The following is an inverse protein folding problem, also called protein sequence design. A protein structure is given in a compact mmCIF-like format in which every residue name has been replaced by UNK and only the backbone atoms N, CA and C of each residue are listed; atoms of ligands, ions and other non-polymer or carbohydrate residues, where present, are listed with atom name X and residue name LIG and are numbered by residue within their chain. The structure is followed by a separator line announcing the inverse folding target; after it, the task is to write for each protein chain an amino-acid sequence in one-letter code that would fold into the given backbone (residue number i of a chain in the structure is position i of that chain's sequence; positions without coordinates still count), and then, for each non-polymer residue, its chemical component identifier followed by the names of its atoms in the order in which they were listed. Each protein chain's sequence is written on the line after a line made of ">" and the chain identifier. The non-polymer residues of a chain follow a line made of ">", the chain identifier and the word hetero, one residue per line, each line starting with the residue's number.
data_IF_719339853052
#
_entry.id   IF_719339853052
#
_cell.length_a   1.000
_cell.length_b   1.000
_cell.length_c   1.000
_cell.angle_alpha   90.00
_cell.angle_beta   90.00
_cell.angle_gamma   90.00
#
_symmetry.space_group_name_H-M   'P 1'
#
loop_
_entity.id
_entity.type
_entity.pdbx_description
1 polymer ?
#
# COMPACT_ATOMS: atom_id res chain seq x y z
N UNK A 1 -12.64 70.62 -13.07
CA UNK A 1 -11.72 69.69 -13.82
C UNK A 1 -11.72 68.03 -13.61
N UNK A 2 -11.80 67.15 -14.38
CA UNK A 2 -12.17 65.96 -13.98
C UNK A 2 -11.53 64.91 -14.74
N UNK A 3 -10.74 63.85 -13.78
CA UNK A 3 -10.04 62.68 -13.96
C UNK A 3 -8.07 62.73 -15.13
N UNK A 4 -7.92 61.71 -14.73
CA UNK A 4 -7.09 60.26 -14.75
C UNK A 4 -6.21 59.54 -14.01
N UNK A 5 -6.52 58.64 -13.84
CA UNK A 5 -5.61 57.66 -12.88
C UNK A 5 -5.23 56.69 -13.83
N UNK A 6 -4.26 56.29 -14.03
CA UNK A 6 -4.21 54.35 -14.51
C UNK A 6 -3.46 54.13 -13.81
N UNK A 7 -3.56 52.80 -13.11
CA UNK A 7 -3.26 52.13 -12.50
C UNK A 7 -3.03 50.71 -13.92
N UNK A 8 -1.84 50.39 -13.69
CA UNK A 8 -1.88 49.21 -14.97
C UNK A 8 -1.56 47.64 -13.85
N UNK A 9 -2.88 46.90 -14.07
CA UNK A 9 -3.24 45.73 -12.68
C UNK A 9 -2.27 44.33 -14.36
N UNK A 10 -1.59 43.84 -13.93
CA UNK A 10 -0.74 42.93 -14.65
C UNK A 10 -1.61 41.25 -13.97
N UNK A 11 -2.18 41.19 -14.47
CA UNK A 11 -3.16 39.41 -14.17
C UNK A 11 -2.39 38.72 -14.89
N UNK A 12 -1.78 37.84 -13.87
CA UNK A 12 -0.56 37.03 -14.10
C UNK A 12 -1.54 35.58 -14.46
N UNK A 13 -1.31 34.99 -15.13
CA UNK A 13 -2.05 33.90 -15.72
C UNK A 13 -1.13 32.92 -15.32
N UNK A 14 -1.14 31.55 -14.01
CA UNK A 14 -0.52 30.58 -14.10
C UNK A 14 -0.94 29.67 -14.48
N UNK A 15 -0.45 29.31 -15.77
CA UNK A 15 -0.53 28.09 -16.47
C UNK A 15 0.03 26.69 -15.95
N UNK A 16 0.21 26.77 -14.29
CA UNK A 16 0.55 25.20 -13.78
C UNK A 16 -0.66 24.61 -13.52
N UNK A 17 -1.33 24.16 -14.27
CA UNK A 17 -2.80 22.89 -14.37
C UNK A 17 -2.02 21.34 -14.44
N UNK A 18 -1.64 21.14 -15.50
CA UNK A 18 -0.88 19.70 -16.25
C UNK A 18 -1.11 18.66 -15.29
N UNK A 19 -0.05 19.18 -14.84
CA UNK A 19 0.39 18.08 -13.39
C UNK A 19 -0.45 17.16 -12.75
N UNK A 20 -1.20 18.73 -11.62
CA UNK A 20 -2.62 18.23 -10.93
C UNK A 20 -3.75 17.77 -11.50
N UNK A 21 -3.71 17.78 -12.52
CA UNK A 21 -5.27 17.21 -13.42
C UNK A 21 -4.58 15.86 -13.51
N UNK A 22 -3.25 15.19 -14.29
CA UNK A 22 -3.03 13.87 -14.49
C UNK A 22 -2.91 13.26 -13.34
N UNK A 23 -1.91 14.15 -12.12
CA UNK A 23 -2.30 13.24 -10.31
C UNK A 23 -3.40 12.80 -10.10
N UNK A 24 -4.30 13.91 -10.27
CA UNK A 24 -5.70 13.65 -9.74
C UNK A 24 -6.92 12.49 -10.62
N UNK A 25 -6.32 12.39 -11.95
CA UNK A 25 -7.13 11.67 -13.02
C UNK A 25 -6.47 9.99 -12.30
N UNK A 26 -5.15 10.21 -12.19
CA UNK A 26 -4.19 8.72 -11.77
C UNK A 26 -5.25 8.43 -10.30
N UNK A 27 -5.38 9.06 -9.44
CA UNK A 27 -5.83 9.11 -8.24
C UNK A 27 -7.30 8.26 -8.14
N UNK A 28 -8.33 9.27 -9.08
CA UNK A 28 -9.20 8.49 -9.41
C UNK A 28 -9.43 7.10 -9.82
N UNK A 29 -8.70 6.69 -11.23
CA UNK A 29 -8.61 5.51 -11.19
C UNK A 29 -7.95 4.35 -10.24
N UNK A 30 -7.34 4.84 -9.46
CA UNK A 30 -6.38 3.44 -8.48
C UNK A 30 -8.19 3.75 -7.43
N UNK A 31 -8.96 4.64 -6.98
CA UNK A 31 -9.69 4.59 -6.20
C UNK A 31 -10.83 3.63 -6.63
N UNK A 32 -10.89 3.65 -8.63
CA UNK A 32 -11.93 3.00 -8.88
C UNK A 32 -11.77 1.27 -9.02
N UNK A 33 -10.24 0.80 -8.68
CA UNK A 33 -10.01 -0.62 -8.58
C UNK A 33 -9.65 -0.96 -7.24
N UNK A 34 -9.89 -0.10 -6.33
CA UNK A 34 -9.90 -0.05 -5.12
C UNK A 34 -10.56 -1.37 -4.24
N UNK A 35 -9.91 -2.45 -4.03
CA UNK A 35 -11.05 -3.75 -3.34
C UNK A 35 -11.08 -3.55 -1.95
N UNK A 36 -10.29 -2.73 -1.16
CA UNK A 36 -10.31 -2.57 0.01
C UNK A 36 -10.79 -0.85 0.23
N UNK A 37 -10.85 -0.94 1.41
CA UNK A 37 -10.98 1.17 2.16
C UNK A 37 -9.20 1.16 1.95
N UNK A 38 -8.77 2.48 1.49
CA UNK A 38 -7.44 2.68 1.51
C UNK A 38 -7.01 3.73 2.31
N UNK A 39 -6.30 3.14 3.19
CA UNK A 39 -5.90 3.58 4.65
C UNK A 39 -4.93 3.04 5.53
N UNK A 40 -4.19 3.77 6.19
CA UNK A 40 -3.29 2.77 7.39
C UNK A 40 -4.15 2.12 8.11
N UNK A 41 -5.30 2.81 8.50
CA UNK A 41 -5.90 2.04 10.10
C UNK A 41 -6.30 0.89 9.49
N UNK A 42 -6.32 0.18 8.03
CA UNK A 42 -6.55 -0.84 7.72
C UNK A 42 -5.88 -2.22 7.73
N UNK A 43 -4.59 -1.54 8.59
CA UNK A 43 -3.61 -2.89 8.82
C UNK A 43 -4.54 -3.73 10.14
N UNK A 44 -5.05 -4.60 10.09
CA UNK A 44 -4.68 -6.04 11.17
C UNK A 44 -3.77 -6.47 11.43
N UNK A 45 -3.44 -6.21 13.03
CA UNK A 45 -2.02 -6.58 13.70
C UNK A 45 -2.21 -8.21 14.15
N UNK A 46 -1.31 -9.36 14.13
CA UNK A 46 -1.68 -10.47 14.49
C UNK A 46 -0.32 -10.88 15.22
N UNK A 47 -0.07 -11.54 15.91
CA UNK A 47 0.67 -12.10 16.49
C UNK A 47 0.78 -11.66 18.37
N UNK A 48 1.35 -12.87 19.11
CA UNK A 48 1.30 -12.54 20.43
C UNK A 48 2.99 -12.03 20.91
N UNK A 49 4.08 -11.68 20.50
CA UNK A 49 4.88 -10.72 21.29
C UNK A 49 5.37 -9.61 19.75
N UNK A 50 4.61 -8.91 19.42
CA UNK A 50 4.28 -7.41 18.97
C UNK A 50 4.21 -7.03 19.89
N UNK A 51 3.92 -5.35 19.34
CA UNK A 51 3.83 -4.13 19.85
C UNK A 51 3.42 -3.25 18.71
N UNK A 52 2.05 -2.62 18.56
CA UNK A 52 2.05 -2.44 17.35
C UNK A 52 1.22 -0.28 17.86
N UNK A 53 1.52 0.12 17.42
CA UNK A 53 0.75 1.87 17.52
C UNK A 53 0.36 2.32 16.08
N UNK A 54 -0.90 3.35 16.20
CA UNK A 54 -0.90 4.09 14.77
C UNK A 54 -0.48 5.61 15.21
N UNK A 55 0.51 6.27 14.21
CA UNK A 55 0.85 7.29 14.59
C UNK A 55 1.04 8.24 13.67
N UNK A 56 0.93 9.52 13.88
CA UNK A 56 0.97 10.71 13.08
C UNK A 56 1.96 10.91 12.34
N UNK A 57 2.29 10.60 10.83
CA UNK A 57 3.31 10.90 10.40
C UNK A 57 3.11 11.74 9.12
N UNK A 58 3.58 12.74 9.10
CA UNK A 58 3.20 13.73 7.91
C UNK A 58 4.41 13.62 6.73
N UNK A 59 5.15 12.83 6.83
CA UNK A 59 6.06 11.89 5.81
C UNK A 59 5.67 11.11 4.87
N UNK A 60 4.49 10.47 4.86
CA UNK A 60 3.36 9.73 4.56
C UNK A 60 2.75 10.07 3.94
N UNK A 61 2.15 9.52 2.67
CA UNK A 61 0.81 9.92 1.94
C UNK A 61 -0.07 9.29 3.10
N UNK A 62 -1.22 10.08 3.06
CA UNK A 62 -2.30 9.91 4.23
C UNK A 62 -2.45 10.31 5.63
N UNK A 63 -1.04 10.23 6.00
CA UNK A 63 -0.44 11.38 7.23
C UNK A 63 -0.31 10.43 8.61
N UNK A 64 -0.38 9.10 8.29
CA UNK A 64 -0.28 8.50 9.40
C UNK A 64 -0.07 7.13 9.04
N UNK A 65 0.61 6.12 9.91
CA UNK A 65 1.20 4.82 10.00
C UNK A 65 0.92 4.04 10.92
N UNK A 66 0.77 2.74 11.19
CA UNK A 66 0.85 1.52 11.71
C UNK A 66 2.27 1.31 12.00
N UNK A 67 2.99 1.85 13.16
CA UNK A 67 4.34 1.33 13.48
C UNK A 67 4.09 -0.37 14.04
N UNK A 68 4.88 -0.98 13.38
CA UNK A 68 4.71 -3.06 14.76
C UNK A 68 5.91 -3.85 14.36
N UNK A 69 6.23 -3.58 15.86
CA UNK A 69 7.35 -3.97 16.48
C UNK A 69 7.78 -5.08 16.80
N UNK A 70 8.44 -6.08 15.88
CA UNK A 70 8.88 -7.75 16.62
C UNK A 70 10.41 -7.55 17.04
N UNK A 71 9.86 -8.39 18.17
CA UNK A 71 11.14 -8.47 19.51
C UNK A 71 12.03 -9.61 18.81
N UNK A 72 11.79 -9.94 18.16
CA UNK A 72 12.87 -11.22 16.87
C UNK A 72 12.48 -11.89 16.32
N UNK A 73 13.26 -12.94 15.75
CA UNK A 73 12.42 -14.15 15.03
C UNK A 73 11.77 -15.06 15.12
N UNK A 74 10.85 -15.48 15.15
CA UNK A 74 9.78 -16.42 15.77
C UNK A 74 9.64 -17.73 14.29
N UNK A 75 9.31 -18.80 14.91
CA UNK A 75 8.81 -20.05 13.77
C UNK A 75 8.73 -20.04 12.69
N UNK A 76 8.12 -19.06 12.36
CA UNK A 76 7.89 -18.99 10.83
C UNK A 76 6.98 -16.95 10.41
N UNK A 77 7.73 -16.48 9.46
CA UNK A 77 7.70 -15.15 9.28
C UNK A 77 6.31 -14.83 9.75
N UNK A 78 5.28 -15.79 9.09
CA UNK A 78 3.95 -14.89 9.61
C UNK A 78 3.30 -14.95 10.87
N UNK A 79 4.54 -15.36 12.03
CA UNK A 79 3.78 -15.47 13.48
C UNK A 79 3.50 -14.11 14.11
N UNK A 80 3.90 -12.98 13.42
CA UNK A 80 3.80 -11.81 13.71
C UNK A 80 3.53 -10.67 12.16
N UNK A 81 2.38 -10.55 11.66
CA UNK A 81 1.91 -9.67 10.49
C UNK A 81 0.98 -8.54 10.67
N UNK A 82 1.65 -7.77 9.52
CA UNK A 82 0.02 -7.00 9.36
C UNK A 82 -0.52 -7.15 8.05
N UNK A 83 -1.86 -7.85 8.21
CA UNK A 83 -2.76 -8.11 7.20
C UNK A 83 -3.77 -7.27 6.75
N UNK A 84 -4.38 -7.16 5.47
CA UNK A 84 -5.62 -6.52 5.27
C UNK A 84 -6.50 -7.69 4.25
N UNK A 85 -7.50 -7.22 4.33
CA UNK A 85 -8.72 -8.58 3.10
C UNK A 85 -9.37 -7.64 2.13
N UNK A 86 -9.66 -8.42 1.19
CA UNK A 86 -10.86 -7.62 0.47
C UNK A 86 -11.81 -7.10 0.64
N UNK A 87 -12.53 -6.52 0.54
CA UNK A 87 -13.84 -6.00 0.76
C UNK A 87 -14.88 -5.82 -0.33
N UNK A 88 -14.52 -6.61 -1.37
CA UNK A 88 -15.04 -7.06 -2.66
C UNK A 88 -14.66 -8.63 -3.18
N UNK A 89 -15.76 -8.78 -3.87
CA UNK A 89 -15.24 -10.10 -4.70
C UNK A 89 -14.37 -9.94 -5.42
N UNK A 90 -13.12 -11.12 -5.83
CA UNK A 90 -12.66 -10.90 -7.01
C UNK A 90 -12.68 -12.28 -8.11
N UNK A 91 -12.81 -12.34 -9.27
CA UNK A 91 -12.20 -13.12 -10.12
C UNK A 91 -11.79 -14.08 -10.60
N UNK A 92 -12.04 -15.30 -11.21
CA UNK A 92 -10.36 -16.07 -11.56
C UNK A 92 -9.91 -15.30 -12.91
N UNK A 93 -8.49 -14.82 -12.89
CA UNK A 93 -8.42 -14.35 -14.17
C UNK A 93 -8.07 -12.99 -13.63
N UNK A 94 -8.33 -12.33 -12.71
CA UNK A 94 -8.09 -10.78 -12.32
C UNK A 94 -7.11 -10.71 -11.77
N UNK A 95 -6.36 -9.45 -12.30
CA UNK A 95 -4.92 -9.18 -11.91
C UNK A 95 -5.12 -8.13 -10.40
N UNK A 96 -4.70 -9.11 -9.56
CA UNK A 96 -4.60 -8.37 -8.65
C UNK A 96 -3.03 -7.56 -8.00
N UNK A 97 -3.20 -6.29 -7.48
CA UNK A 97 -1.92 -5.16 -7.00
C UNK A 97 -2.05 -5.20 -5.32
N UNK A 98 -1.31 -5.48 -4.95
CA UNK A 98 -0.91 -4.99 -3.43
C UNK A 98 0.02 -3.63 -3.72
N UNK A 99 -0.65 -2.75 -3.09
CA UNK A 99 0.35 -1.60 -2.85
C UNK A 99 0.30 -0.94 -1.85
N UNK A 100 1.22 -0.17 -0.81
CA UNK A 100 1.36 -0.21 0.23
C UNK A 100 2.82 0.86 0.65
N UNK A 101 2.75 1.86 1.24
CA UNK A 101 3.49 2.79 1.58
C UNK A 101 4.57 1.73 3.05
N UNK A 102 5.83 1.90 2.97
CA UNK A 102 6.25 1.64 4.10
C UNK A 102 7.68 1.96 4.53
N UNK A 103 8.48 1.77 5.68
CA UNK A 103 9.69 2.26 6.18
C UNK A 103 10.03 1.93 7.17
N UNK A 104 11.60 0.97 7.03
CA UNK A 104 12.23 0.21 8.29
C UNK A 104 12.32 1.95 9.54
N UNK A 105 12.03 1.15 10.63
CA UNK A 105 12.12 2.38 11.94
C UNK A 105 13.69 1.78 12.54
N UNK A 106 13.79 0.32 12.59
CA UNK A 106 14.96 0.07 13.32
C UNK A 106 14.76 -1.62 12.95
N UNK A 107 15.66 -2.07 12.28
CA UNK A 107 17.42 -1.54 12.07
C UNK A 107 16.92 -0.77 10.89
N UNK A 108 17.79 0.45 9.85
CA UNK A 108 17.74 1.02 8.93
C UNK A 108 17.40 0.22 7.78
N UNK A 109 17.56 -1.01 7.57
CA UNK A 109 16.96 -1.55 6.60
C UNK A 109 17.18 -2.86 7.00
N UNK A 110 15.33 -3.51 6.62
CA UNK A 110 15.09 -5.17 6.81
C UNK A 110 14.09 -5.36 5.62
N UNK A 111 14.29 -7.17 5.55
CA UNK A 111 13.97 -7.87 4.71
C UNK A 111 12.59 -8.56 5.22
N UNK A 112 11.46 -8.44 4.60
CA UNK A 112 10.09 -8.73 5.03
C UNK A 112 9.25 -9.77 3.93
N UNK A 113 8.97 -10.87 3.83
CA UNK A 113 7.95 -11.36 2.92
C UNK A 113 6.65 -10.54 3.00
N UNK A 114 6.45 -10.38 1.85
CA UNK A 114 5.15 -9.95 1.55
C UNK A 114 3.98 -10.79 0.35
N UNK A 115 3.00 -11.10 1.03
CA UNK A 115 2.14 -11.95 0.68
C UNK A 115 0.93 -11.93 0.09
N UNK A 116 0.18 -11.98 -1.04
CA UNK A 116 -1.21 -12.46 -1.21
C UNK A 116 -1.82 -13.08 -1.50
N UNK A 117 -3.04 -13.81 -1.03
CA UNK A 117 -3.44 -15.17 -0.62
C UNK A 117 -4.73 -15.28 -0.12
N UNK A 118 -5.09 -16.40 0.14
CA UNK A 118 -6.18 -16.47 0.80
C UNK A 118 -6.23 -16.71 2.52
N UNK A 119 -7.23 -15.95 3.03
CA UNK A 119 -7.61 -15.57 3.91
C UNK A 119 -7.59 -16.96 5.38
N UNK A 120 -7.90 -18.22 4.41
CA UNK A 120 -8.00 -19.00 5.25
C UNK A 120 -7.00 -20.61 4.59
N UNK A 121 -7.03 -21.30 5.42
CA UNK A 121 -6.45 -22.94 4.74
C UNK A 121 -6.78 -22.98 3.77
N UNK A 122 -6.43 -23.57 2.74
CA UNK A 122 -4.98 -23.86 2.34
C UNK A 122 -4.01 -22.90 1.98
N UNK A 123 -4.41 -21.77 2.42
CA UNK A 123 -3.25 -20.39 2.11
C UNK A 123 -2.49 -20.25 0.51
N UNK A 124 -3.58 -20.63 -0.19
CA UNK A 124 -3.24 -20.68 -1.04
C UNK A 124 -2.96 -19.06 -1.82
N UNK A 125 -1.53 -19.07 -2.66
CA UNK A 125 -0.99 -17.62 -2.49
C UNK A 125 -0.93 -17.46 -3.72
N UNK A 126 -1.39 -16.16 -4.68
CA UNK A 126 -1.29 -15.55 -5.80
C UNK A 126 -0.23 -14.52 -6.12
N UNK A 127 0.38 -14.06 -5.35
CA UNK A 127 2.08 -13.08 -5.41
C UNK A 127 2.49 -13.60 -4.49
N UNK A 128 4.06 -13.17 -4.16
CA UNK A 128 4.81 -13.47 -3.18
C UNK A 128 5.91 -12.13 -3.69
N UNK A 129 6.37 -11.35 -2.69
CA UNK A 129 7.58 -10.66 -2.94
C UNK A 129 8.60 -10.90 -1.35
N UNK A 130 9.32 -10.89 -1.55
CA UNK A 130 10.55 -10.78 -0.31
C UNK A 130 11.20 -9.17 -0.53
N UNK A 131 10.72 -8.59 0.43
CA UNK A 131 11.34 -6.62 0.18
C UNK A 131 11.85 -6.41 1.13
N UNK A 132 13.09 -5.14 0.33
CA UNK A 132 14.13 -4.84 1.32
C UNK A 132 13.53 -3.89 1.63
N UNK A 133 12.98 -3.41 2.90
CA UNK A 133 12.34 -1.77 3.42
C UNK A 133 13.66 -1.22 3.89
N UNK A 134 14.07 0.11 3.47
CA UNK A 134 15.02 1.06 3.81
C UNK A 134 14.25 2.20 4.83
N UNK A 135 14.87 2.69 5.36
CA UNK A 135 14.35 4.32 6.14
C UNK A 135 13.62 5.43 5.81
N UNK A 136 13.46 5.25 4.11
CA UNK A 136 12.67 6.33 3.04
C UNK A 136 11.45 5.50 3.43
N UNK A 137 10.41 6.29 3.56
CA UNK A 137 9.03 6.09 2.68
C UNK A 137 9.63 5.58 1.68
N UNK A 138 9.25 4.62 1.08
CA UNK A 138 8.51 3.93 -0.32
C UNK A 138 7.18 3.13 -0.47
N UNK A 139 6.68 3.42 -1.97
CA UNK A 139 5.82 2.18 -2.02
C UNK A 139 6.23 1.00 -2.66
N UNK A 140 6.03 0.01 -2.17
CA UNK A 140 5.59 -1.53 -2.28
C UNK A 140 4.80 -2.20 -3.10
N UNK A 141 5.11 -3.44 -3.88
CA UNK A 141 4.02 -3.72 -4.44
C UNK A 141 4.23 -5.10 -4.28
N UNK A 142 3.02 -6.16 -4.60
CA UNK A 142 3.22 -7.19 -4.59
C UNK A 142 1.97 -7.76 -5.61
N UNK A 143 2.04 -8.06 -7.04
CA UNK A 143 0.94 -8.36 -7.70
C UNK A 143 0.46 -9.79 -7.95
N UNK A 144 -0.55 -10.34 -8.47
CA UNK A 144 -0.82 -11.83 -9.52
C UNK A 144 -1.65 -12.09 -9.91
N UNK A 145 -2.05 -12.77 -10.56
CA UNK A 145 -3.35 -13.85 -11.42
C UNK A 145 -4.17 -14.44 -9.89
N UNK A 146 -5.70 -13.78 -9.99
CA UNK A 146 -6.24 -14.59 -9.50
C UNK A 146 -6.14 -15.88 -10.09
N UNK A 147 -6.24 -17.12 -9.22
CA UNK A 147 -6.33 -18.64 -9.46
C UNK A 147 -7.47 -19.31 -9.65
N UNK A 148 -8.53 -18.51 -9.23
CA UNK A 148 -9.41 -18.92 -8.49
C UNK A 148 -10.71 -17.51 -8.38
N UNK A 149 -11.95 -18.37 -7.77
CA UNK A 149 -13.21 -17.18 -7.50
C UNK A 149 -12.95 -17.51 -5.90
N UNK A 150 -12.62 -15.77 -5.64
CA UNK A 150 -12.92 -15.21 -4.36
C UNK A 150 -13.82 -14.31 -4.10
N UNK A 151 -14.47 -14.64 -2.97
CA UNK A 151 -15.35 -13.99 -1.98
C UNK A 151 -14.84 -13.16 -1.35
N UNK A 152 -15.69 -11.64 -1.27
CA UNK A 152 -15.17 -10.95 -0.41
C UNK A 152 -14.82 -10.79 0.89
N UNK A 153 -13.57 -10.29 1.59
CA UNK A 153 -12.67 -11.17 2.68
C UNK A 153 -12.19 -12.26 2.42
N UNK A 154 -12.02 -13.13 1.43
CA UNK A 154 -11.34 -14.58 1.29
C UNK A 154 -10.07 -14.21 0.77
N UNK A 155 -9.88 -13.52 0.22
CA UNK A 155 -8.73 -12.75 -0.34
C UNK A 155 -8.26 -12.00 0.08
N UNK A 156 -6.57 -11.33 0.54
CA UNK A 156 -6.10 -10.94 1.56
C UNK A 156 -4.48 -10.52 1.06
N UNK A 157 -4.22 -9.72 1.92
CA UNK A 157 -2.48 -9.70 1.82
C UNK A 157 -1.91 -9.16 3.51
N UNK A 158 -0.93 -9.67 3.48
CA UNK A 158 0.18 -9.56 4.65
C UNK A 158 1.64 -9.45 4.10
N UNK A 159 1.95 -8.57 5.35
CA UNK A 159 3.35 -8.47 5.61
C UNK A 159 3.99 -8.47 7.04
N UNK A 160 4.89 -10.26 6.65
CA UNK A 160 5.19 -10.70 7.67
C UNK A 160 6.44 -10.37 8.79
N UNK A 161 6.42 -9.96 9.75
CA UNK A 161 7.40 -9.02 10.45
C UNK A 161 8.15 -10.35 11.46
N UNK A 162 7.82 -11.36 12.04
CA UNK A 162 8.52 -12.25 12.68
C UNK A 162 9.81 -13.40 12.32
N UNK A 163 10.10 -12.64 11.10
CA UNK A 163 11.59 -12.76 10.53
C UNK A 163 12.96 -12.03 11.30
N UNK A 164 13.07 -11.14 12.35
CA UNK A 164 14.04 -10.56 13.28
C UNK A 164 13.45 -9.28 13.92
N UNK A 165 14.46 -9.10 14.88
CA UNK A 165 14.39 -8.11 15.87
C UNK A 165 14.27 -6.33 14.90
N UNK A 166 12.91 -5.96 14.92
CA UNK A 166 12.74 -5.02 13.58
C UNK A 166 11.50 -3.88 14.47
N UNK A 167 11.50 -2.53 14.13
CA UNK A 167 10.20 -1.92 13.83
C UNK A 167 10.01 -1.41 12.68
N UNK A 168 8.97 -1.62 11.80
CA UNK A 168 8.74 -1.27 10.40
C UNK A 168 7.10 -0.17 10.49
N UNK A 169 7.25 0.87 9.87
CA UNK A 169 6.24 1.26 9.61
C UNK A 169 5.52 1.09 8.64
N UNK A 170 3.80 0.82 8.72
CA UNK A 170 3.14 0.60 7.45
C UNK A 170 2.64 2.14 7.00
N UNK A 171 2.23 2.57 5.78
CA UNK A 171 1.48 3.89 5.52
C UNK A 171 0.24 2.67 5.22
N UNK A 172 -0.86 3.94 4.45
CA UNK A 172 -1.79 3.34 3.70
C UNK A 172 -1.84 2.06 2.82
N UNK A 173 -2.60 1.29 2.33
CA UNK A 173 -2.69 -0.17 1.64
C UNK A 173 -3.65 -0.08 0.67
N UNK A 174 -3.60 -0.74 0.17
CA UNK A 174 -4.37 -0.65 -1.18
C UNK A 174 -4.55 -2.11 -2.01
N UNK A 175 -5.27 -2.68 -2.14
CA UNK A 175 -5.65 -4.01 -2.93
C UNK A 175 -6.86 -3.47 -4.01
N UNK A 176 -5.81 -3.99 -5.32
CA UNK A 176 -6.40 -3.04 -6.47
C UNK A 176 -6.58 -4.38 -6.92
N UNK A 177 -7.79 -4.30 -8.05
CA UNK A 177 -8.21 -5.02 -9.04
C UNK A 177 -8.44 -4.63 -10.39
N UNK A 178 -7.66 -5.06 -11.67
CA UNK A 178 -7.22 -4.51 -12.66
C UNK A 178 -8.00 -5.42 -13.58
N UNK A 179 -8.88 -6.24 -13.31
CA UNK A 179 -9.51 -7.04 -13.97
C UNK A 179 -8.81 -7.96 -14.61
N UNK A 180 -9.58 -8.82 -15.25
CA UNK A 180 -8.77 -10.13 -16.09
C UNK A 180 -8.04 -9.66 -17.59
N UNK A 181 -6.73 -10.17 -17.15
CA UNK A 181 -6.46 -10.36 -18.50
C UNK A 181 -4.83 -9.25 -18.88
N UNK A 182 -5.21 -8.12 -17.49
CA UNK A 182 -4.08 -7.31 -17.50
C UNK A 182 -2.73 -7.10 -17.98
N UNK A 183 -2.01 -6.96 -18.84
CA UNK A 183 -0.96 -7.18 -18.51
C UNK A 183 0.48 -6.82 -17.73
N UNK A 184 0.92 -7.49 -17.19
CA UNK A 184 1.92 -7.07 -15.85
C UNK A 184 2.57 -6.16 -16.19
N UNK A 185 3.19 -5.90 -17.33
CA UNK A 185 4.13 -5.21 -17.59
C UNK A 185 3.91 -3.71 -17.70
N UNK A 186 2.71 -3.50 -17.09
CA UNK A 186 2.00 -2.03 -16.95
C UNK A 186 1.75 -1.79 -15.27
N UNK A 187 2.44 -2.70 -14.82
CA UNK A 187 2.33 -2.91 -13.26
C UNK A 187 2.97 -1.78 -12.55
N UNK A 188 2.83 -1.16 -11.63
CA UNK A 188 4.48 -0.77 -10.89
C UNK A 188 5.12 -1.99 -10.26
N UNK A 189 6.50 -1.31 -10.38
CA UNK A 189 7.68 -2.77 -9.50
C UNK A 189 8.52 -2.13 -8.54
N UNK A 190 8.94 -3.05 -8.01
CA UNK A 190 9.94 -3.40 -7.12
C UNK A 190 11.63 -2.59 -7.51
N UNK A 191 11.98 -1.50 -7.40
CA UNK A 191 13.25 -1.29 -7.68
C UNK A 191 14.05 -1.75 -6.89
N UNK A 192 14.91 -2.66 -7.43
CA UNK A 192 16.08 -3.39 -6.58
C UNK A 192 17.01 -2.02 -5.68
#
# INVERSE_FOLDING_TARGET
>A
MKRYITAVLIASFSLLAPAAHAAALATIDVIGKAINHPAADQWSIYGTSEKHELVKDSGVNGGAAFQVTSAGAALNPWDIQAGVTTSKAVKKGDVILLAFWARAVTPQTVNVPAVVQQTSAPYTRIGAENLTITADWKLYYVSGPADQDYAAGTLGASVQLANGAQTVALGPVFLLNYGPGYNPKYLPHNIP
#
